data_IF_850310195438
#
_entry.id   IF_850310195438
#
_cell.length_a   1.000
_cell.length_b   1.000
_cell.length_c   1.000
_cell.angle_alpha   90.00
_cell.angle_beta   90.00
_cell.angle_gamma   90.00
#
_symmetry.space_group_name_H-M   'P 1'
#
loop_
_entity.id
_entity.type
_entity.pdbx_description
1 polymer ?
#
# COMPACT_ATOMS: atom_id res chain seq x y z
N UNK A 1 6.74 -34.78 -28.31
CA UNK A 1 5.88 -34.07 -28.09
C UNK A 1 5.71 -34.37 -26.47
N UNK A 2 5.18 -33.60 -25.43
CA UNK A 2 5.14 -34.21 -24.05
C UNK A 2 3.93 -34.95 -23.90
N UNK A 3 3.47 -35.61 -23.14
CA UNK A 3 1.91 -35.73 -22.67
C UNK A 3 1.29 -34.91 -22.04
N UNK A 4 0.02 -34.77 -22.61
CA UNK A 4 -0.93 -33.74 -22.36
C UNK A 4 -1.36 -34.10 -20.60
N UNK A 5 -1.39 -33.29 -20.40
CA UNK A 5 -1.63 -33.09 -18.82
C UNK A 5 -2.54 -32.03 -18.66
N UNK A 6 -3.86 -32.51 -18.27
CA UNK A 6 -4.85 -32.24 -17.89
C UNK A 6 -5.13 -31.06 -16.90
N UNK A 7 -4.29 -31.17 -15.45
CA UNK A 7 -4.32 -30.60 -14.21
C UNK A 7 -3.53 -29.40 -14.83
N UNK A 8 -2.35 -29.28 -15.82
CA UNK A 8 -1.60 -28.36 -16.43
C UNK A 8 -2.03 -27.48 -16.88
N UNK A 9 -3.32 -27.65 -18.09
CA UNK A 9 -4.08 -27.27 -18.89
C UNK A 9 -5.47 -26.59 -17.89
N UNK A 10 -5.47 -27.08 -17.29
CA UNK A 10 -6.51 -26.05 -16.15
C UNK A 10 -6.01 -24.94 -15.51
N UNK A 11 -4.57 -25.22 -14.79
CA UNK A 11 -3.48 -24.44 -14.55
C UNK A 11 -3.54 -22.89 -15.15
N UNK A 12 -3.47 -23.61 -16.75
CA UNK A 12 -2.91 -22.45 -17.34
C UNK A 12 -4.07 -21.57 -18.03
N UNK A 13 -5.45 -22.21 -17.98
CA UNK A 13 -6.91 -21.80 -17.99
C UNK A 13 -6.84 -20.32 -16.85
N UNK A 14 -6.88 -20.94 -15.69
CA UNK A 14 -6.72 -19.99 -14.51
C UNK A 14 -6.03 -19.00 -14.12
N UNK A 15 -4.37 -19.50 -14.62
CA UNK A 15 -3.51 -18.13 -14.61
C UNK A 15 -3.94 -17.01 -15.90
N UNK A 16 -4.86 -17.65 -17.29
CA UNK A 16 -4.83 -16.27 -18.37
C UNK A 16 -6.40 -15.99 -17.47
N UNK A 17 -7.28 -16.88 -17.09
CA UNK A 17 -8.76 -15.86 -16.21
C UNK A 17 -8.18 -15.03 -15.29
N UNK A 18 -6.93 -15.47 -14.20
CA UNK A 18 -6.59 -14.44 -13.36
C UNK A 18 -5.67 -13.13 -13.79
N UNK A 19 -5.46 -13.03 -15.40
CA UNK A 19 -4.70 -11.77 -15.57
C UNK A 19 -5.71 -10.18 -15.44
N UNK A 20 -7.00 -11.13 -15.29
CA UNK A 20 -8.07 -9.87 -15.13
C UNK A 20 -8.57 -9.04 -16.62
N UNK A 21 -8.51 -9.65 -17.77
CA UNK A 21 -8.26 -9.51 -19.03
C UNK A 21 -9.33 -9.49 -19.72
N UNK A 22 -10.32 -10.51 -19.15
CA UNK A 22 -10.90 -11.80 -20.25
C UNK A 22 -12.10 -11.85 -19.71
N UNK A 23 -13.49 -11.92 -19.70
CA UNK A 23 -14.74 -12.08 -19.59
C UNK A 23 -15.00 -13.95 -19.33
N UNK A 24 -14.28 -14.31 -20.41
CA UNK A 24 -14.13 -15.48 -20.15
C UNK A 24 -13.30 -16.12 -20.82
N UNK A 25 -13.10 -17.64 -20.50
CA UNK A 25 -11.47 -18.15 -20.81
C UNK A 25 -11.64 -19.64 -21.30
N UNK A 26 -11.60 -20.47 -22.32
CA UNK A 26 -12.30 -21.23 -22.57
C UNK A 26 -11.20 -22.26 -23.00
N UNK A 27 -10.86 -23.58 -22.58
CA UNK A 27 -9.69 -24.89 -23.68
C UNK A 27 -11.18 -26.04 -24.70
N UNK A 28 -10.69 -25.87 -25.46
CA UNK A 28 -11.03 -27.07 -26.14
C UNK A 28 -9.83 -27.83 -26.44
N UNK A 29 -10.11 -29.33 -26.43
CA UNK A 29 -9.22 -30.24 -26.76
C UNK A 29 -10.06 -30.81 -28.31
N UNK A 30 -8.69 -30.76 -29.38
CA UNK A 30 -9.16 -31.12 -30.73
C UNK A 30 -8.15 -32.30 -30.70
N UNK A 31 -8.33 -32.99 -31.65
CA UNK A 31 -7.84 -34.40 -32.25
C UNK A 31 -6.16 -33.96 -33.01
N UNK A 32 -4.99 -33.74 -32.65
CA UNK A 32 -3.96 -33.04 -32.77
C UNK A 32 -3.62 -34.00 -34.37
N UNK A 33 -2.58 -33.47 -35.29
CA UNK A 33 -1.80 -33.96 -36.43
C UNK A 33 -1.79 -35.35 -36.49
N UNK A 34 -0.68 -35.54 -35.04
CA UNK A 34 -0.82 -37.12 -34.90
C UNK A 34 -1.70 -38.04 -34.25
N UNK A 35 -1.19 -39.52 -34.82
CA UNK A 35 -1.90 -40.56 -34.10
C UNK A 35 -1.85 -39.96 -32.48
N UNK A 36 -2.62 -40.16 -31.95
CA UNK A 36 -2.87 -39.56 -30.69
C UNK A 36 -2.47 -38.21 -29.92
N UNK A 37 -2.04 -37.60 -31.05
CA UNK A 37 -1.58 -35.93 -30.59
C UNK A 37 -3.06 -35.17 -30.04
N UNK A 38 -2.90 -34.62 -29.71
CA UNK A 38 -4.36 -33.37 -28.95
C UNK A 38 -3.15 -32.10 -29.23
N UNK A 39 -4.31 -31.15 -30.09
CA UNK A 39 -4.55 -29.59 -30.10
C UNK A 39 -4.98 -29.21 -29.10
N UNK A 40 -4.36 -28.27 -28.42
CA UNK A 40 -5.09 -27.39 -27.31
C UNK A 40 -5.62 -25.90 -28.08
N UNK A 41 -6.43 -25.34 -27.77
CA UNK A 41 -7.47 -24.60 -28.01
C UNK A 41 -7.43 -23.57 -27.39
N UNK A 42 -7.03 -22.35 -26.99
CA UNK A 42 -7.45 -21.56 -26.34
C UNK A 42 -8.72 -20.39 -26.52
N UNK A 43 -9.68 -20.12 -26.29
CA UNK A 43 -10.33 -19.36 -26.69
C UNK A 43 -10.92 -18.17 -25.64
N UNK A 44 -10.76 -16.89 -25.77
CA UNK A 44 -11.03 -15.78 -25.34
C UNK A 44 -11.84 -14.79 -25.17
N UNK A 45 -12.79 -14.82 -24.28
CA UNK A 45 -13.58 -13.47 -24.84
C UNK A 45 -12.92 -11.92 -24.29
N UNK A 46 -12.42 -10.93 -24.64
CA UNK A 46 -11.95 -9.59 -23.76
C UNK A 46 -12.83 -9.19 -23.25
N UNK A 47 -12.56 -8.22 -22.20
CA UNK A 47 -13.44 -7.38 -21.74
C UNK A 47 -12.33 -5.95 -21.44
N UNK A 48 -13.32 -5.12 -20.89
CA UNK A 48 -12.95 -4.00 -21.08
C UNK A 48 -12.11 -4.09 -19.63
N UNK A 49 -10.71 -2.92 -19.83
CA UNK A 49 -10.04 -3.41 -18.68
C UNK A 49 -9.49 -2.06 -17.82
N UNK A 50 -10.16 -0.65 -18.58
CA UNK A 50 -10.33 0.62 -18.07
C UNK A 50 -11.40 0.36 -17.40
N UNK A 51 -11.10 1.59 -15.93
CA UNK A 51 -12.03 1.72 -14.89
C UNK A 51 -11.75 3.46 -14.84
N UNK A 52 -12.91 4.17 -14.91
CA UNK A 52 -12.96 5.59 -14.78
C UNK A 52 -14.25 5.90 -13.55
N UNK A 53 -13.61 6.63 -12.47
CA UNK A 53 -14.62 6.57 -11.03
C UNK A 53 -14.39 8.01 -11.02
N UNK A 54 -15.59 8.51 -10.47
CA UNK A 54 -15.68 10.28 -9.70
C UNK A 54 -16.52 9.94 -8.62
N UNK A 55 -16.04 10.82 -7.91
CA UNK A 55 -16.67 11.17 -6.46
C UNK A 55 -16.57 12.15 -6.06
N UNK A 56 -17.82 12.70 -5.42
CA UNK A 56 -17.85 13.55 -4.48
C UNK A 56 -18.52 13.76 -3.17
N UNK A 57 -18.17 14.16 -2.30
CA UNK A 57 -18.37 13.83 -0.61
C UNK A 57 -18.64 15.54 -0.28
N UNK A 58 -19.10 15.58 1.07
CA UNK A 58 -18.80 17.07 1.77
C UNK A 58 -18.87 16.56 3.54
N UNK A 59 -17.46 17.43 3.89
CA UNK A 59 -17.24 17.03 5.50
C UNK A 59 -17.81 18.27 5.86
N UNK A 60 -17.79 18.24 7.35
CA UNK A 60 -17.40 19.38 8.52
C UNK A 60 -16.23 20.06 8.82
N UNK A 61 -15.19 18.96 8.32
CA UNK A 61 -14.00 19.72 8.55
C UNK A 61 -13.02 19.99 6.95
N UNK A 62 -13.76 19.12 6.37
CA UNK A 62 -12.78 19.26 4.64
C UNK A 62 -13.59 20.29 3.74
N UNK A 63 -15.05 20.76 4.15
CA UNK A 63 -15.78 21.32 3.51
C UNK A 63 -15.98 19.94 2.18
N UNK A 64 -16.34 20.58 0.57
CA UNK A 64 -16.73 19.89 -0.52
C UNK A 64 -15.18 19.18 -0.47
N UNK A 65 -15.32 18.12 -0.88
CA UNK A 65 -14.46 16.87 -1.50
C UNK A 65 -14.82 16.10 -3.01
N UNK A 66 -13.91 16.24 -3.50
CA UNK A 66 -13.88 15.18 -5.09
C UNK A 66 -12.64 14.28 -5.18
N UNK A 67 -13.47 13.43 -6.29
CA UNK A 67 -12.57 12.60 -6.27
C UNK A 67 -12.50 12.29 -7.42
N UNK A 68 -11.22 11.70 -8.75
CA UNK A 68 -11.10 11.33 -9.90
C UNK A 68 -10.38 9.99 -9.77
N UNK A 69 -10.76 8.92 -10.23
CA UNK A 69 -9.72 8.23 -10.39
C UNK A 69 -9.68 7.16 -11.91
N UNK A 70 -8.73 7.09 -12.55
CA UNK A 70 -8.41 6.24 -13.92
C UNK A 70 -7.55 4.97 -13.49
N UNK A 71 -8.13 3.88 -14.26
CA UNK A 71 -7.46 2.79 -14.18
C UNK A 71 -7.01 2.03 -15.04
N UNK A 72 -6.19 1.27 -15.69
CA UNK A 72 -6.04 0.18 -16.96
C UNK A 72 -5.48 -0.85 -16.43
N UNK A 73 -5.77 -2.37 -16.24
CA UNK A 73 -5.22 -2.94 -15.98
C UNK A 73 -4.30 -3.95 -16.81
N UNK A 74 -4.49 -3.41 -18.70
CA UNK A 74 -3.64 -4.07 -19.74
C UNK A 74 -3.57 -2.67 -20.58
N UNK A 75 -2.66 -1.74 -19.93
CA UNK A 75 -2.90 -0.37 -20.79
C UNK A 75 -2.02 -0.55 -21.81
N UNK A 76 -2.48 0.05 -23.06
CA UNK A 76 -1.59 0.02 -23.88
C UNK A 76 -1.92 -1.67 -24.70
N UNK A 77 -2.59 -2.54 -24.08
CA UNK A 77 -3.10 -4.23 -24.40
C UNK A 77 -1.55 -4.72 -24.28
N UNK A 78 -1.02 -4.26 -23.85
CA UNK A 78 0.45 -5.09 -23.21
C UNK A 78 0.74 -5.44 -21.85
N UNK A 79 -0.74 -5.73 -21.45
CA UNK A 79 -0.65 -5.93 -20.03
C UNK A 79 0.01 -5.21 -18.59
N UNK A 80 0.58 -4.03 -19.26
CA UNK A 80 0.64 -2.93 -18.18
C UNK A 80 -0.43 -2.02 -17.42
N UNK A 81 0.24 -2.11 -15.63
CA UNK A 81 -0.98 -1.58 -15.37
C UNK A 81 -0.83 -0.57 -15.11
N UNK A 82 -1.90 0.57 -15.69
CA UNK A 82 -1.57 1.82 -14.72
C UNK A 82 -2.79 2.33 -13.55
N UNK A 83 -2.72 3.09 -12.73
CA UNK A 83 -3.55 3.34 -11.79
C UNK A 83 -3.15 5.11 -11.46
N UNK A 84 -4.17 6.28 -11.63
CA UNK A 84 -4.62 7.31 -11.13
C UNK A 84 -5.58 7.73 -10.12
N UNK A 85 -5.29 8.33 -8.97
CA UNK A 85 -5.96 8.88 -8.26
C UNK A 85 -6.02 10.29 -8.11
N UNK A 86 -6.99 11.11 -8.21
CA UNK A 86 -6.70 12.00 -7.88
C UNK A 86 -8.18 12.69 -6.67
N UNK A 87 -7.50 13.07 -5.35
CA UNK A 87 -8.65 13.63 -4.65
C UNK A 87 -8.33 15.47 -4.51
N UNK A 88 -9.34 16.43 -4.18
CA UNK A 88 -9.21 17.70 -4.23
C UNK A 88 -10.46 18.23 -3.34
N UNK A 89 -10.30 18.87 -2.70
CA UNK A 89 -11.26 19.64 -1.69
C UNK A 89 -10.52 20.38 -0.62
N UNK A 90 -11.18 20.78 0.39
CA UNK A 90 -10.74 21.85 1.76
C UNK A 90 -10.19 23.09 1.11
N UNK A 91 -9.40 23.15 2.21
CA UNK A 91 -8.31 24.19 1.96
C UNK A 91 -6.57 23.64 1.99
N UNK A 92 -6.90 23.40 0.84
CA UNK A 92 -4.98 22.59 0.27
C UNK A 92 -5.37 21.17 0.37
N UNK A 93 -5.95 20.60 0.54
CA UNK A 93 -6.26 19.34 0.15
C UNK A 93 -5.99 18.76 -1.21
N UNK A 94 -4.79 18.53 -1.87
CA UNK A 94 -4.61 17.57 -3.09
C UNK A 94 -4.04 16.85 -3.22
N UNK A 95 -4.33 15.81 -3.15
CA UNK A 95 -3.87 13.98 -2.96
C UNK A 95 -4.05 13.17 -4.52
N UNK A 96 -2.37 13.16 -4.54
CA UNK A 96 -2.45 12.56 -6.36
C UNK A 96 -1.58 10.64 -5.40
N UNK A 97 -2.13 10.09 -6.09
CA UNK A 97 -2.00 8.68 -5.93
C UNK A 97 -1.71 8.36 -7.48
N UNK A 98 -0.24 7.69 -8.09
CA UNK A 98 0.26 7.12 -9.49
C UNK A 98 0.57 5.93 -9.06
N UNK A 99 0.35 4.76 -9.55
CA UNK A 99 0.85 3.44 -10.03
C UNK A 99 1.34 3.21 -11.57
N UNK A 100 1.91 2.32 -12.09
CA UNK A 100 2.30 1.92 -13.01
C UNK A 100 3.47 0.68 -12.56
N UNK A 101 2.61 -0.28 -13.54
CA UNK A 101 3.16 -1.61 -13.27
C UNK A 101 3.22 -2.40 -14.69
N UNK A 102 4.45 -2.79 -14.97
CA UNK A 102 5.27 -3.62 -15.92
C UNK A 102 5.19 -5.36 -15.44
N UNK A 103 4.44 -5.70 -15.94
CA UNK A 103 4.56 -7.24 -15.51
C UNK A 103 5.20 -7.88 -15.76
N UNK A 104 5.68 -8.02 -16.94
CA UNK A 104 7.10 -8.53 -17.97
C UNK A 104 8.10 -7.97 -18.07
N UNK A 105 9.17 -7.92 -17.71
CA UNK A 105 9.98 -6.89 -18.21
C UNK A 105 10.94 -8.10 -18.83
N UNK A 106 11.05 -9.52 -18.21
CA UNK A 106 11.92 -10.54 -18.71
C UNK A 106 11.11 -11.51 -18.91
N UNK A 107 11.57 -12.73 -19.95
CA UNK A 107 11.07 -13.92 -20.18
C UNK A 107 11.24 -14.94 -18.67
N UNK A 108 11.57 -14.45 -17.35
CA UNK A 108 11.26 -14.94 -16.19
C UNK A 108 10.44 -14.58 -15.42
N UNK A 109 9.29 -14.10 -15.99
CA UNK A 109 8.04 -12.95 -14.90
C UNK A 109 8.43 -12.41 -13.89
N UNK A 110 9.41 -10.88 -14.69
CA UNK A 110 9.68 -10.09 -13.73
C UNK A 110 8.88 -8.96 -13.81
N UNK A 111 8.54 -8.53 -12.80
CA UNK A 111 7.30 -7.49 -12.83
C UNK A 111 8.50 -6.02 -11.68
N UNK A 112 7.80 -4.83 -12.54
CA UNK A 112 8.56 -3.77 -12.35
C UNK A 112 7.50 -2.80 -11.77
N UNK A 113 7.07 -2.30 -10.60
CA UNK A 113 5.79 -1.39 -9.91
C UNK A 113 6.52 0.02 -9.86
N UNK A 114 5.94 1.03 -10.22
CA UNK A 114 6.69 2.64 -9.76
C UNK A 114 5.62 2.93 -8.89
N UNK A 115 5.63 3.44 -7.74
CA UNK A 115 4.22 4.42 -6.88
C UNK A 115 5.24 5.71 -6.61
N UNK A 116 3.94 6.81 -6.93
CA UNK A 116 4.15 7.79 -6.63
C UNK A 116 2.96 8.66 -6.29
N UNK A 117 3.29 8.90 -5.13
CA UNK A 117 1.80 9.98 -4.41
C UNK A 117 3.08 11.05 -3.37
N UNK A 118 1.37 11.48 -3.21
CA UNK A 118 1.41 12.99 -1.98
C UNK A 118 0.47 12.99 -1.76
N UNK A 119 0.19 12.54 -0.83
CA UNK A 119 -1.17 12.31 0.19
C UNK A 119 -1.20 13.65 1.57
N UNK A 120 -2.04 13.87 1.71
CA UNK A 120 -2.01 15.02 2.91
C UNK A 120 -3.37 14.42 3.51
N UNK A 121 -3.19 13.73 5.32
CA UNK A 121 -4.00 13.59 5.93
C UNK A 121 -4.26 14.19 7.39
N UNK A 122 -5.24 14.67 7.52
CA UNK A 122 -5.74 15.15 8.58
C UNK A 122 -5.68 14.31 10.16
N UNK A 123 -4.97 14.72 11.16
CA UNK A 123 -4.98 13.55 12.18
C UNK A 123 -5.38 14.54 13.68
N UNK A 124 -6.27 13.77 14.38
CA UNK A 124 -6.57 14.47 15.68
C UNK A 124 -5.94 14.18 16.90
N UNK A 125 -5.70 14.09 17.74
CA UNK A 125 -5.16 13.83 19.09
C UNK A 125 -5.63 14.18 19.91
N UNK A 126 -5.92 13.01 21.30
CA UNK A 126 -7.12 13.11 22.17
C UNK A 126 -6.67 13.13 23.28
N UNK A 127 -6.83 13.52 24.47
CA UNK A 127 -6.79 13.58 25.98
C UNK A 127 -7.54 11.93 26.32
N UNK A 128 -6.97 11.65 27.61
CA UNK A 128 -7.68 10.34 28.17
C UNK A 128 -9.33 10.29 28.05
N UNK A 129 -9.43 11.55 28.84
CA UNK A 129 -11.09 12.21 28.77
C UNK A 129 -11.70 12.12 27.34
N UNK A 130 -11.31 12.06 26.25
CA UNK A 130 -11.93 12.17 24.88
C UNK A 130 -12.23 13.46 24.13
N UNK A 131 -11.46 14.50 24.50
CA UNK A 131 -11.04 15.68 24.14
C UNK A 131 -9.96 15.80 23.29
N UNK A 132 -10.72 16.33 21.75
CA UNK A 132 -9.44 17.20 20.95
C UNK A 132 -8.85 17.43 22.10
N UNK A 133 -7.09 17.35 21.26
CA UNK A 133 -6.21 18.48 22.18
C UNK A 133 -5.36 19.46 21.17
N UNK A 134 -5.37 18.26 19.89
CA UNK A 134 -4.54 18.61 19.01
C UNK A 134 -5.10 18.16 17.27
N UNK A 135 -5.07 19.02 16.19
CA UNK A 135 -5.57 18.74 14.78
C UNK A 135 -4.21 19.21 14.23
N UNK A 136 -3.53 18.47 13.23
CA UNK A 136 -2.42 18.50 12.80
C UNK A 136 -2.58 17.65 11.39
N UNK A 137 -2.11 18.02 9.86
CA UNK A 137 -2.23 17.26 8.95
C UNK A 137 -0.77 17.31 8.71
N UNK A 138 -0.85 15.66 8.40
CA UNK A 138 0.56 14.50 8.10
C UNK A 138 0.03 14.98 6.35
N UNK A 139 1.62 15.42 5.87
CA UNK A 139 1.52 15.30 4.57
C UNK A 139 3.07 14.14 4.22
N UNK A 140 2.28 13.27 3.56
CA UNK A 140 3.10 11.85 2.87
C UNK A 140 3.62 12.35 1.41
N UNK A 141 4.72 12.43 1.18
CA UNK A 141 5.13 12.06 -0.49
C UNK A 141 6.27 11.69 -0.29
N UNK A 142 6.00 10.64 -1.75
CA UNK A 142 7.07 9.35 -2.02
C UNK A 142 7.09 8.67 -3.01
N UNK A 143 8.04 7.88 -3.53
CA UNK A 143 8.13 7.09 -4.49
C UNK A 143 9.00 5.92 -3.79
N UNK A 144 8.15 5.09 -4.69
CA UNK A 144 8.92 3.31 -4.71
C UNK A 144 8.85 2.91 -5.82
N UNK A 145 9.64 1.84 -5.78
CA UNK A 145 9.90 1.08 -6.82
C UNK A 145 9.91 -0.13 -6.52
N UNK A 146 9.28 -1.49 -7.36
CA UNK A 146 9.27 -2.52 -6.67
C UNK A 146 9.48 -3.62 -7.72
N UNK A 147 10.42 -4.04 -7.31
CA UNK A 147 10.76 -5.31 -8.49
C UNK A 147 10.30 -6.77 -7.40
N UNK A 148 10.03 -7.46 -8.70
CA UNK A 148 8.87 -8.69 -8.19
C UNK A 148 9.45 -9.55 -9.36
N UNK A 149 9.71 -11.08 -9.00
CA UNK A 149 9.62 -12.27 -9.72
C UNK A 149 9.44 -13.51 -8.89
N UNK A 150 8.92 -14.61 -9.66
CA UNK A 150 8.33 -15.70 -9.54
C UNK A 150 9.82 -16.39 -9.45
N UNK A 151 9.73 -17.49 -8.43
CA UNK A 151 10.90 -18.73 -8.48
C UNK A 151 10.48 -20.08 -9.36
N UNK A 152 11.17 -20.59 -9.13
CA UNK A 152 10.79 -21.83 -9.58
C UNK A 152 9.17 -22.78 -9.34
N UNK A 153 9.01 -22.44 -7.62
CA UNK A 153 7.88 -22.66 -7.35
C UNK A 153 6.55 -22.16 -7.78
N UNK A 154 6.19 -22.07 -8.75
CA UNK A 154 5.08 -21.51 -9.20
C UNK A 154 3.99 -20.40 -8.18
N UNK A 155 3.87 -21.15 -7.21
CA UNK A 155 3.02 -20.32 -5.89
C UNK A 155 3.68 -19.09 -4.98
N UNK A 156 5.36 -19.00 -5.56
CA UNK A 156 6.48 -17.92 -4.66
C UNK A 156 7.03 -17.23 -5.43
N UNK A 157 6.55 -16.23 -4.89
CA UNK A 157 7.49 -14.88 -5.27
C UNK A 157 8.13 -13.97 -4.38
N UNK A 158 8.73 -13.76 -5.05
CA UNK A 158 10.33 -12.44 -4.17
C UNK A 158 9.98 -11.31 -4.36
N UNK A 159 9.82 -10.21 -3.63
CA UNK A 159 10.48 -9.22 -4.19
C UNK A 159 11.45 -8.14 -3.31
N UNK A 160 11.94 -6.92 -4.61
CA UNK A 160 12.71 -5.93 -3.52
C UNK A 160 12.09 -4.92 -4.08
N UNK A 161 11.54 -3.97 -2.75
CA UNK A 161 11.08 -2.37 -2.96
C UNK A 161 11.99 -1.66 -2.82
N UNK A 162 12.56 -0.70 -3.34
CA UNK A 162 13.48 1.04 -2.76
C UNK A 162 12.19 1.99 -2.76
N UNK A 163 12.14 2.37 -1.52
CA UNK A 163 11.17 3.56 -0.91
C UNK A 163 12.40 4.36 -0.38
N UNK A 164 11.64 6.00 -1.09
CA UNK A 164 11.99 7.38 -0.15
C UNK A 164 10.73 7.78 -0.02
N UNK A 165 10.49 7.97 1.19
CA UNK A 165 9.33 8.75 1.46
C UNK A 165 9.12 9.71 2.65
N UNK A 166 8.88 11.24 2.25
CA UNK A 166 8.80 12.47 3.80
C UNK A 166 7.61 12.20 4.42
N UNK A 167 7.37 12.36 5.54
CA UNK A 167 6.39 12.32 6.06
C UNK A 167 6.18 14.22 6.85
N UNK A 168 5.58 14.74 6.38
CA UNK A 168 6.23 16.04 6.30
C UNK A 168 4.42 16.86 7.65
N UNK A 169 5.62 17.34 8.65
CA UNK A 169 4.37 17.63 9.52
C UNK A 169 3.41 19.22 8.62
N UNK A 170 2.45 19.38 8.46
CA UNK A 170 1.51 20.76 7.89
C UNK A 170 0.43 20.75 9.03
N UNK A 171 0.57 21.76 9.36
CA UNK A 171 -0.72 22.75 9.87
C UNK A 171 -0.21 23.19 10.78
N UNK A 172 -1.13 24.42 11.48
CA UNK A 172 -1.31 24.64 12.78
C UNK A 172 -2.48 23.99 13.81
N UNK A 173 -2.06 23.36 14.31
CA UNK A 173 -2.16 22.70 15.36
C UNK A 173 -2.24 23.47 16.73
N UNK A 174 -3.26 23.73 16.34
CA UNK A 174 -4.23 24.62 17.83
C UNK A 174 -3.73 23.73 19.10
N UNK A 175 -2.65 24.01 19.82
CA UNK A 175 -2.25 23.42 21.26
C UNK A 175 -0.77 23.17 21.01
N UNK A 176 -0.08 22.29 20.08
CA UNK A 176 0.79 22.21 19.51
C UNK A 176 1.90 23.38 19.51
N UNK A 177 1.41 24.25 18.79
CA UNK A 177 2.18 25.34 18.68
C UNK A 177 2.65 26.40 19.77
N UNK A 178 0.91 26.86 20.43
CA UNK A 178 0.82 27.68 21.53
C UNK A 178 1.44 27.34 22.69
N UNK A 179 1.24 26.03 23.35
CA UNK A 179 2.36 25.84 24.32
C UNK A 179 2.40 24.49 24.10
N UNK A 180 3.36 23.58 23.81
CA UNK A 180 3.61 22.01 23.67
C UNK A 180 4.13 21.17 25.01
N UNK A 181 4.26 22.55 25.78
CA UNK A 181 4.63 21.68 27.54
C UNK A 181 3.58 21.49 28.05
N UNK A 182 1.87 22.46 27.64
CA UNK A 182 1.43 22.39 28.31
C UNK A 182 0.20 21.17 28.18
N UNK A 183 0.66 20.82 27.19
CA UNK A 183 -0.30 19.31 26.73
C UNK A 183 0.57 18.17 27.27
N UNK A 184 1.59 18.20 27.77
CA UNK A 184 2.08 17.43 28.44
C UNK A 184 1.78 17.60 29.87
N UNK A 185 2.28 18.71 30.29
CA UNK A 185 1.56 19.15 31.52
C UNK A 185 0.47 19.06 31.91
N UNK A 186 -0.61 18.85 31.38
CA UNK A 186 -2.22 18.54 31.64
C UNK A 186 -2.07 16.79 31.52
N UNK A 187 -1.74 16.18 30.75
CA UNK A 187 -1.91 14.76 31.01
C UNK A 187 -0.95 13.76 32.00
N UNK A 188 0.82 14.51 32.73
CA UNK A 188 1.46 13.77 32.98
C UNK A 188 1.92 14.58 34.65
N UNK A 189 1.07 15.70 34.59
CA UNK A 189 1.22 16.43 35.66
C UNK A 189 0.33 17.12 36.48
N UNK A 190 0.02 17.13 37.73
CA UNK A 190 -1.63 17.89 38.18
C UNK A 190 -0.96 18.93 38.78
N UNK A 191 -1.76 19.98 38.23
CA UNK A 191 -1.62 21.51 39.08
C UNK A 191 -2.41 21.07 40.13
N UNK A 192 -2.12 21.54 41.25
CA UNK A 192 -3.04 21.27 42.90
C UNK A 192 -3.08 22.70 43.23
N UNK A 193 -4.35 22.85 43.72
CA UNK A 193 -5.27 24.56 44.32
C UNK A 193 -4.28 25.42 44.48
N UNK A 194 -3.16 25.05 45.20
CA UNK A 194 -1.89 25.60 45.78
C UNK A 194 -0.97 26.61 44.61
N UNK A 195 -1.43 25.70 43.30
CA UNK A 195 -0.26 26.52 42.48
C UNK A 195 0.94 25.52 41.77
N UNK A 196 0.96 24.26 42.86
CA UNK A 196 2.12 23.70 42.84
C UNK A 196 1.39 22.39 41.74
N UNK A 197 2.79 22.45 41.00
CA UNK A 197 2.15 21.15 39.76
C UNK A 197 3.20 19.56 40.59
N UNK A 198 2.42 18.93 40.36
CA UNK A 198 3.26 17.39 40.77
C UNK A 198 2.86 16.43 39.34
N UNK A 199 4.42 15.79 39.86
CA UNK A 199 4.19 14.73 38.99
C UNK A 199 3.42 14.03 39.18
N UNK A 200 3.02 12.77 37.96
CA UNK A 200 2.55 11.45 39.17
C UNK A 200 3.55 9.92 39.03
N UNK A 201 3.44 9.66 39.88
CA UNK A 201 4.45 8.58 40.32
C UNK A 201 4.11 7.57 39.40
N UNK A 202 2.85 7.38 38.67
CA UNK A 202 2.72 6.16 37.74
C UNK A 202 3.53 5.95 36.32
N UNK A 203 4.18 7.29 36.09
CA UNK A 203 4.77 7.42 35.11
C UNK A 203 6.28 8.20 35.15
N UNK A 204 7.22 8.05 36.51
CA UNK A 204 8.15 8.07 36.23
C UNK A 204 9.54 7.93 35.51
N UNK A 205 9.47 6.30 34.67
CA UNK A 205 9.61 6.42 33.99
C UNK A 205 9.63 6.76 32.64
N UNK A 206 8.38 7.69 32.23
CA UNK A 206 7.80 8.37 30.75
C UNK A 206 8.35 9.67 31.07
N UNK A 207 8.89 10.47 30.44
CA UNK A 207 9.57 11.72 30.49
C UNK A 207 8.98 12.31 29.27
N UNK A 208 7.91 13.07 29.28
CA UNK A 208 7.00 13.70 28.21
C UNK A 208 8.07 14.28 27.54
N UNK A 209 7.86 13.85 26.08
CA UNK A 209 8.46 14.41 24.99
C UNK A 209 7.99 15.87 24.88
N UNK A 210 8.97 16.46 24.36
CA UNK A 210 8.25 17.72 23.61
C UNK A 210 7.80 17.65 22.63
N UNK A 211 6.57 18.52 21.64
CA UNK A 211 6.43 18.35 20.66
C UNK A 211 7.38 18.50 19.85
N UNK A 212 8.30 18.79 19.60
CA UNK A 212 9.83 19.04 18.82
C UNK A 212 10.21 17.51 18.73
N UNK A 213 10.22 17.15 19.63
CA UNK A 213 10.43 15.60 19.42
C UNK A 213 9.92 15.10 19.06
N UNK A 214 8.65 14.89 19.16
CA UNK A 214 7.64 14.14 18.53
C UNK A 214 8.05 14.43 17.24
N UNK A 215 7.49 15.43 17.04
CA UNK A 215 8.04 15.57 15.32
C UNK A 215 8.83 15.10 14.92
N UNK A 216 10.16 14.90 15.69
CA UNK A 216 11.28 14.48 14.56
C UNK A 216 11.19 13.02 14.77
N UNK A 217 10.62 12.23 15.89
CA UNK A 217 9.86 11.32 15.63
C UNK A 217 9.70 10.68 14.99
N UNK A 218 8.25 11.46 14.15
CA UNK A 218 6.62 11.14 13.76
C UNK A 218 6.92 11.89 12.18
N UNK A 219 8.15 12.28 11.72
CA UNK A 219 7.93 13.33 10.72
C UNK A 219 9.35 13.44 10.25
N UNK A 220 10.01 13.21 9.09
CA UNK A 220 11.17 13.36 8.54
C UNK A 220 11.40 12.26 7.09
N UNK A 221 12.21 11.92 6.51
CA UNK A 221 12.58 10.89 5.29
C UNK A 221 13.14 10.04 5.94
N UNK A 222 12.46 8.93 4.92
CA UNK A 222 12.26 7.24 5.13
C UNK A 222 12.67 6.94 3.62
N UNK A 223 14.29 6.12 3.92
CA UNK A 223 15.00 5.57 3.02
C UNK A 223 14.81 4.23 3.37
N UNK A 224 14.15 3.53 2.11
CA UNK A 224 14.11 2.02 3.07
C UNK A 224 14.35 1.15 1.86
N UNK A 225 15.34 -0.15 2.06
CA UNK A 225 15.06 -1.23 1.38
C UNK A 225 14.09 -2.39 2.04
N UNK A 226 13.35 -3.31 1.22
CA UNK A 226 12.40 -4.10 1.68
C UNK A 226 12.84 -4.98 1.03
N UNK A 227 13.37 -6.16 1.77
CA UNK A 227 12.99 -7.92 0.75
C UNK A 227 11.88 -8.37 1.13
N UNK A 228 11.01 -9.17 0.62
CA UNK A 228 9.77 -9.94 1.01
C UNK A 228 9.82 -11.30 0.00
N UNK A 229 8.77 -12.25 0.77
CA UNK A 229 8.32 -13.59 -0.06
C UNK A 229 6.80 -13.56 0.01
N UNK A 230 6.52 -13.85 -1.13
CA UNK A 230 4.68 -14.23 -1.32
C UNK A 230 4.35 -15.61 -1.51
N UNK A 231 4.21 -16.56 -0.92
CA UNK A 231 3.50 -17.74 -1.09
C UNK A 231 1.78 -17.67 -1.35
N UNK A 232 1.33 -17.89 -2.82
CA UNK A 232 0.34 -17.71 -3.10
C UNK A 232 -0.68 -18.85 -3.87
N UNK A 233 -1.07 -19.57 -3.31
CA UNK A 233 -1.76 -21.00 -3.89
C UNK A 233 -3.51 -21.21 -4.16
N UNK A 234 -4.26 -19.44 -3.90
CA UNK A 234 -5.35 -19.65 -4.19
C UNK A 234 -5.45 -19.63 -5.78
N UNK A 235 -6.94 -20.30 -5.91
CA UNK A 235 -7.32 -20.81 -7.02
C UNK A 235 -7.88 -19.78 -7.69
N UNK A 236 -8.59 -18.39 -7.11
CA UNK A 236 -8.60 -17.42 -7.74
C UNK A 236 -8.03 -16.25 -6.53
N UNK A 237 -7.60 -15.00 -7.09
CA UNK A 237 -6.92 -13.96 -6.52
C UNK A 237 -8.33 -12.87 -6.12
N UNK A 238 -9.11 -12.75 -6.78
CA UNK A 238 -10.57 -12.13 -6.41
C UNK A 238 -11.04 -12.20 -6.05
N UNK A 239 -11.64 -14.15 -5.83
CA UNK A 239 -12.84 -14.17 -5.18
C UNK A 239 -12.30 -16.21 -5.02
N UNK A 240 -11.25 -16.22 -3.79
CA UNK A 240 -10.84 -17.32 -3.73
C UNK A 240 -11.44 -18.55 -2.51
N UNK A 241 -11.69 -19.66 -3.37
CA UNK A 241 -12.47 -20.58 -2.60
C UNK A 241 -11.28 -21.72 -2.01
N UNK A 242 -10.30 -21.90 -2.54
CA UNK A 242 -9.50 -22.48 -1.98
C UNK A 242 -7.91 -21.87 -2.31
N UNK A 243 -7.32 -23.24 -0.61
CA UNK A 243 -5.56 -22.25 -1.03
C UNK A 243 -5.40 -21.18 -0.16
N UNK A 244 -4.57 -20.65 -0.11
CA UNK A 244 -3.87 -19.63 1.08
C UNK A 244 -2.88 -18.71 0.82
N UNK A 245 -2.79 -17.48 0.91
CA UNK A 245 -1.57 -16.37 0.79
C UNK A 245 -1.16 -16.18 1.89
N UNK A 246 0.35 -16.43 2.16
CA UNK A 246 1.25 -16.27 3.16
C UNK A 246 2.03 -15.24 2.63
N UNK A 247 2.67 -14.01 3.24
CA UNK A 247 3.72 -13.07 3.19
C UNK A 247 4.21 -12.96 4.32
N UNK A 248 5.80 -12.44 4.11
CA UNK A 248 6.63 -12.05 5.28
C UNK A 248 7.72 -11.05 4.20
N UNK A 249 7.83 -10.11 4.99
CA UNK A 249 8.69 -8.86 4.33
C UNK A 249 9.94 -8.44 5.74
N UNK A 250 11.08 -7.48 5.18
CA UNK A 250 11.70 -7.11 5.90
C UNK A 250 12.31 -5.73 5.44
N UNK A 251 11.97 -4.92 6.30
CA UNK A 251 12.13 -3.39 5.59
C UNK A 251 13.35 -2.89 6.50
N UNK A 252 14.24 -2.80 6.28
CA UNK A 252 15.54 -2.03 6.75
C UNK A 252 15.85 -0.56 5.80
N UNK A 253 15.39 0.30 7.19
CA UNK A 253 16.03 1.77 6.87
C UNK A 253 17.16 2.18 7.94
N UNK A 254 17.81 3.62 7.31
CA UNK A 254 19.20 4.18 7.86
C UNK A 254 19.88 3.87 7.11
N UNK A 255 20.38 3.19 6.22
CA UNK A 255 21.26 2.81 5.32
C UNK A 255 21.81 3.78 4.48
N UNK A 256 20.81 3.95 3.76
CA UNK A 256 20.91 5.00 2.37
C UNK A 256 20.30 6.27 3.11
N UNK A 257 20.60 6.66 4.16
CA UNK A 257 20.50 8.18 4.80
C UNK A 257 19.01 8.04 5.21
N UNK A 258 18.73 9.33 5.03
CA UNK A 258 17.19 9.72 6.04
C UNK A 258 17.19 10.42 7.51
N UNK A 259 15.72 10.61 7.76
CA UNK A 259 16.10 10.67 9.41
C UNK A 259 15.88 9.67 10.60
N UNK A 260 15.48 8.33 9.35
CA UNK A 260 15.17 7.37 10.76
C UNK A 260 15.55 6.15 10.05
N UNK A 261 16.09 5.32 11.54
CA UNK A 261 17.12 4.00 11.47
C UNK A 261 16.17 2.75 11.93
N UNK A 262 16.07 2.02 11.45
CA UNK A 262 14.73 0.99 11.66
C UNK A 262 14.89 -0.59 10.94
N UNK A 263 14.48 -1.43 11.61
CA UNK A 263 14.05 -2.60 10.96
C UNK A 263 12.92 -3.03 11.29
N UNK A 264 11.82 -3.15 10.05
CA UNK A 264 10.18 -3.69 10.15
C UNK A 264 10.31 -4.96 9.80
N UNK A 265 9.75 -6.19 10.39
CA UNK A 265 8.99 -7.36 10.15
C UNK A 265 7.81 -6.86 10.17
N UNK A 266 7.36 -7.91 8.79
CA UNK A 266 5.87 -7.77 8.56
C UNK A 266 5.65 -9.47 7.79
N UNK A 267 4.45 -9.98 8.77
CA UNK A 267 3.59 -10.87 8.42
C UNK A 267 2.26 -11.11 7.85
N UNK A 268 1.95 -11.53 6.70
CA UNK A 268 0.47 -11.69 6.17
C UNK A 268 -0.08 -12.96 5.83
N UNK A 269 -1.22 -13.11 6.16
CA UNK A 269 -1.67 -14.80 6.11
C UNK A 269 -3.13 -14.57 5.89
N UNK A 270 -3.14 -14.87 4.96
CA UNK A 270 -5.00 -15.13 4.48
C UNK A 270 -5.33 -16.54 3.74
#
# INVERSE_FOLDING_TARGET
GEPFNAKAARRSMQRVYNLGYFEDVNIKLNPGREPNGVEVEISVVEMNTGTFGIGAGYSNADGFVGMVSIGDKNFRGIGDKINLRWEFGGEDNKNYDFSYTRPWLDDKETSATINLYDITNEYADYNIDGDEIARYDKKRRGQEITFSRRTHNEFVSNYITIKNRDDIYKGEADGYENDPNQYYEDQFYKKNDDGTITKSDKYEDWMPKTAAERRKENFGVTRSITFGRVYDSRDNIYDPHEGKRIGYSVEWAGGMGGDFDFTKWTADWR
#
